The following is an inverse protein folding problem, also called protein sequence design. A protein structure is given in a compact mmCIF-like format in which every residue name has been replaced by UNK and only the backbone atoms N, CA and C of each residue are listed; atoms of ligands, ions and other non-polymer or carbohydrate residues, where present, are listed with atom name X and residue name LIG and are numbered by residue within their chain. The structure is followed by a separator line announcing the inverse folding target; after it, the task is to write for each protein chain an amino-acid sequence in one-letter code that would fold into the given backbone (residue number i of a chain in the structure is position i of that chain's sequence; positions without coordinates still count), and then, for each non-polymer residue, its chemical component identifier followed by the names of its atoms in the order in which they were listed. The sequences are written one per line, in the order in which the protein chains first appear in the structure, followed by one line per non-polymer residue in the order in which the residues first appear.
data_IF_098030510701
#
_entry.id   IF_098030510701
#
_cell.length_a   1.000
_cell.length_b   1.000
_cell.length_c   1.000
_cell.angle_alpha   90.00
_cell.angle_beta   90.00
_cell.angle_gamma   90.00
#
_symmetry.space_group_name_H-M   'P 1'
#
loop_
_entity.id
_entity.type
_entity.pdbx_description
1 polymer ?
#
# COMPACT_ATOMS: atom_id res chain seq x y z
N UNK A 1 5.57 35.71 -22.83
CA UNK A 1 6.66 36.17 -23.96
C UNK A 1 7.39 37.55 -23.70
N UNK A 2 8.23 38.10 -23.25
CA UNK A 2 8.81 38.67 -22.90
C UNK A 2 9.66 39.50 -23.74
N UNK A 3 9.25 41.37 -23.82
CA UNK A 3 9.86 41.90 -24.93
C UNK A 3 11.65 42.50 -24.67
N UNK A 4 12.09 42.01 -23.53
CA UNK A 4 13.40 42.04 -22.78
C UNK A 4 14.14 40.59 -22.16
N UNK A 5 15.30 40.64 -22.06
CA UNK A 5 15.87 39.64 -21.31
C UNK A 5 15.19 39.29 -19.90
N UNK A 6 15.39 38.55 -19.43
CA UNK A 6 14.60 37.86 -18.04
C UNK A 6 15.89 37.11 -16.78
N UNK A 7 15.74 37.34 -15.86
CA UNK A 7 16.57 36.22 -14.89
C UNK A 7 15.01 35.75 -14.07
N UNK A 8 15.44 34.14 -13.51
CA UNK A 8 14.87 34.03 -12.48
C UNK A 8 15.68 33.55 -11.18
N UNK A 9 15.44 34.03 -10.29
CA UNK A 9 15.86 33.51 -8.68
C UNK A 9 15.01 32.74 -7.61
N UNK A 10 15.88 31.87 -7.01
CA UNK A 10 14.99 31.38 -6.07
C UNK A 10 16.07 31.12 -5.08
N UNK A 11 15.65 30.76 -3.80
CA UNK A 11 16.49 30.31 -2.51
C UNK A 11 16.44 28.96 -2.10
N UNK A 12 15.28 28.48 -2.41
CA UNK A 12 14.44 27.06 -1.63
C UNK A 12 15.24 25.60 -2.78
N UNK A 13 16.25 25.27 -1.93
CA UNK A 13 17.09 24.06 -2.60
C UNK A 13 16.22 23.21 -2.86
N UNK A 14 15.17 23.18 -2.66
CA UNK A 14 13.55 21.99 -3.03
C UNK A 14 13.70 22.33 -4.64
N UNK A 15 13.65 23.56 -5.04
CA UNK A 15 13.23 23.95 -6.45
C UNK A 15 14.28 24.16 -7.44
N UNK A 16 14.31 23.38 -8.35
CA UNK A 16 14.91 23.37 -9.91
C UNK A 16 13.92 24.00 -11.41
N UNK A 17 14.52 24.62 -11.41
CA UNK A 17 14.16 24.99 -12.94
C UNK A 17 15.17 24.65 -13.95
N UNK A 18 14.86 24.63 -15.41
CA UNK A 18 15.14 23.94 -16.21
C UNK A 18 16.46 25.44 -17.00
N UNK A 19 15.52 26.47 -16.78
CA UNK A 19 16.37 27.91 -17.32
C UNK A 19 16.08 28.52 -16.34
N UNK A 20 17.35 29.57 -16.08
CA UNK A 20 17.37 30.72 -14.78
C UNK A 20 17.20 31.95 -15.80
N UNK A 21 17.50 32.23 -16.80
CA UNK A 21 17.78 33.82 -17.63
C UNK A 21 17.56 32.79 -19.23
N UNK A 22 17.14 34.00 -19.66
CA UNK A 22 17.13 34.02 -21.23
C UNK A 22 16.66 35.15 -21.68
N UNK A 23 16.67 34.97 -23.27
CA UNK A 23 16.53 36.73 -24.05
C UNK A 23 15.10 36.92 -24.21
N UNK A 24 14.37 38.04 -24.93
CA UNK A 24 12.88 38.09 -25.48
C UNK A 24 12.47 37.14 -26.04
N UNK A 25 11.40 36.79 -25.75
CA UNK A 25 10.49 35.60 -26.64
C UNK A 25 9.73 34.98 -25.43
N UNK A 26 9.43 33.73 -26.62
CA UNK A 26 8.43 32.59 -25.75
C UNK A 26 10.02 31.50 -24.89
N UNK A 27 10.00 30.77 -24.14
CA UNK A 27 10.69 30.21 -23.60
C UNK A 27 9.66 29.13 -22.63
N UNK A 28 9.80 27.84 -22.72
CA UNK A 28 8.86 26.56 -21.89
C UNK A 28 10.37 26.30 -20.69
N UNK A 29 10.02 26.79 -19.83
CA UNK A 29 10.78 26.31 -18.53
C UNK A 29 9.85 25.30 -17.69
N UNK A 30 10.68 24.28 -17.59
CA UNK A 30 10.56 23.18 -16.72
C UNK A 30 10.68 23.57 -14.76
N UNK A 31 9.61 23.15 -14.16
CA UNK A 31 9.72 23.03 -12.55
C UNK A 31 9.93 21.71 -12.12
N UNK A 32 11.12 21.20 -11.22
CA UNK A 32 11.19 19.97 -10.81
C UNK A 32 11.13 20.68 -8.96
N UNK A 33 10.57 19.80 -8.10
CA UNK A 33 10.43 20.14 -7.08
C UNK A 33 11.29 18.29 -6.37
N UNK A 34 11.91 18.35 -5.21
CA UNK A 34 12.35 17.21 -4.35
C UNK A 34 11.00 17.17 -3.32
N UNK A 35 10.89 15.46 -2.93
CA UNK A 35 10.39 15.11 -2.09
C UNK A 35 10.21 16.30 -0.91
N UNK A 36 8.60 16.82 -0.53
CA UNK A 36 8.62 17.47 0.86
C UNK A 36 9.12 16.07 2.45
N UNK A 37 10.01 16.21 2.56
CA UNK A 37 10.16 15.12 3.96
C UNK A 37 10.16 16.19 5.27
N UNK A 38 9.94 17.38 4.99
CA UNK A 38 9.92 17.93 6.64
C UNK A 38 9.33 17.71 7.60
N UNK A 39 8.06 17.31 7.47
CA UNK A 39 6.95 17.01 8.27
C UNK A 39 5.94 17.94 8.37
N UNK A 40 5.80 19.35 7.67
CA UNK A 40 4.85 19.96 7.06
C UNK A 40 4.94 20.64 5.91
N UNK A 41 3.66 21.79 5.91
CA UNK A 41 3.61 21.80 3.63
C UNK A 41 4.83 23.08 4.40
N UNK A 42 5.36 23.22 2.87
CA UNK A 42 6.30 23.87 2.58
C UNK A 42 6.04 25.10 1.00
N UNK A 43 6.08 26.12 1.36
CA UNK A 43 6.13 27.36 0.46
C UNK A 43 7.52 28.16 0.42
N UNK A 44 7.96 27.75 -0.99
CA UNK A 44 9.12 28.87 -1.87
C UNK A 44 8.62 30.07 -2.99
N UNK A 45 9.13 30.62 -3.81
CA UNK A 45 9.38 31.84 -3.90
C UNK A 45 10.10 31.73 -5.60
N UNK A 46 9.86 31.58 -6.63
CA UNK A 46 10.40 32.35 -7.86
C UNK A 46 10.28 33.53 -8.27
N UNK A 47 11.41 34.02 -8.43
CA UNK A 47 10.97 35.77 -8.64
C UNK A 47 11.66 35.60 -10.31
N UNK A 48 10.77 36.00 -11.08
CA UNK A 48 11.15 36.09 -12.44
C UNK A 48 11.68 38.15 -12.47
N UNK A 49 12.63 38.33 -12.61
CA UNK A 49 13.14 39.84 -13.08
C UNK A 49 13.12 40.10 -14.79
N UNK A 50 12.66 41.08 -14.82
CA UNK A 50 13.40 41.37 -16.86
C UNK A 50 14.27 42.95 -16.92
N UNK A 51 14.33 42.99 -17.51
CA UNK A 51 15.46 44.47 -18.02
C UNK A 51 14.32 45.20 -18.00
N UNK A 52 14.90 46.09 -17.00
CA UNK A 52 13.92 47.52 -17.06
C UNK A 52 12.79 47.38 -15.65
N UNK A 53 13.62 46.28 -14.97
CA UNK A 53 12.92 46.68 -13.32
C UNK A 53 11.61 45.94 -12.67
N UNK A 54 10.97 45.22 -13.85
CA UNK A 54 9.89 44.58 -13.86
C UNK A 54 9.86 43.09 -13.19
N UNK A 55 9.01 43.32 -12.08
CA UNK A 55 9.69 41.73 -11.29
C UNK A 55 8.24 41.17 -10.99
N UNK A 56 8.33 39.40 -11.38
CA UNK A 56 6.34 38.99 -11.11
C UNK A 56 7.65 37.60 -9.92
N UNK A 57 6.40 37.28 -8.79
CA UNK A 57 7.00 36.12 -7.68
C UNK A 57 5.92 35.36 -8.18
N UNK A 58 6.70 34.13 -8.17
CA UNK A 58 5.38 32.93 -8.00
C UNK A 58 5.79 31.94 -6.63
N UNK A 59 4.51 31.95 -6.05
CA UNK A 59 4.57 31.09 -5.10
C UNK A 59 4.89 29.87 -5.54
N UNK A 60 5.32 28.52 -5.00
CA UNK A 60 5.21 27.55 -5.05
C UNK A 60 5.09 27.05 -3.72
N UNK A 61 4.07 26.52 -3.44
CA UNK A 61 3.29 25.55 -2.19
C UNK A 61 3.58 23.70 -2.43
N UNK A 62 4.43 23.24 -1.53
CA UNK A 62 4.29 21.62 -1.61
C UNK A 62 3.65 21.43 -0.78
N UNK A 63 2.64 20.64 -0.52
CA UNK A 63 2.28 19.76 0.90
C UNK A 63 2.67 18.55 1.39
N UNK A 64 2.98 18.89 2.91
CA UNK A 64 3.28 17.19 3.48
C UNK A 64 3.12 16.03 2.88
N UNK A 65 3.96 15.02 2.39
CA UNK A 65 3.49 14.04 2.10
C UNK A 65 2.64 13.51 3.40
N UNK A 66 1.68 12.40 3.49
CA UNK A 66 1.34 11.88 4.60
C UNK A 66 1.07 10.52 3.99
N UNK A 67 2.13 9.70 4.73
CA UNK A 67 2.16 7.91 4.56
C UNK A 67 0.29 7.64 4.68
N UNK A 68 0.00 6.71 3.75
CA UNK A 68 -1.12 6.02 3.65
C UNK A 68 -0.93 4.60 3.52
N UNK A 69 -1.13 3.42 4.16
CA UNK A 69 -1.64 1.99 4.31
C UNK A 69 -2.91 1.80 4.38
N UNK A 70 -3.58 0.80 3.47
CA UNK A 70 -5.27 0.39 3.33
C UNK A 70 -4.28 -1.13 3.75
N UNK A 71 -4.61 -1.77 4.32
CA UNK A 71 -4.83 -3.75 3.60
C UNK A 71 -5.74 -4.19 4.51
N UNK A 72 -6.36 -4.93 3.24
CA UNK A 72 -7.98 -5.45 3.30
C UNK A 72 -7.58 -7.21 2.87
N UNK A 73 -8.35 -8.19 3.14
CA UNK A 73 -9.17 -8.40 4.95
C UNK A 73 -8.06 -7.87 6.01
N UNK A 74 -8.22 -7.50 6.89
CA UNK A 74 -7.44 -7.48 8.35
C UNK A 74 -7.40 -8.82 9.17
N UNK A 75 -8.58 -9.73 8.72
CA UNK A 75 -8.86 -11.31 9.67
C UNK A 75 -8.91 -12.08 7.91
N UNK A 76 -8.18 -13.04 8.03
CA UNK A 76 -8.44 -14.11 7.59
C UNK A 76 -8.88 -15.53 7.79
N UNK A 77 -9.77 -16.52 7.26
CA UNK A 77 -10.05 -17.79 8.40
C UNK A 77 -9.83 -18.13 7.09
N UNK A 78 -8.75 -19.80 7.28
CA UNK A 78 -9.11 -20.96 6.33
C UNK A 78 -9.45 -22.21 7.01
N UNK A 79 -9.35 -22.52 6.08
CA UNK A 79 -9.45 -24.26 6.45
C UNK A 79 -7.97 -25.12 6.54
N UNK A 80 -8.76 -25.99 7.08
CA UNK A 80 -7.19 -27.11 7.69
C UNK A 80 -5.93 -26.94 6.53
N UNK A 81 -6.70 -27.34 4.74
CA UNK A 81 -5.63 -27.38 3.46
C UNK A 81 -5.17 -26.18 3.54
N UNK A 82 -5.13 -24.92 4.19
CA UNK A 82 -5.02 -23.64 3.94
C UNK A 82 -5.33 -22.93 2.95
N UNK A 83 -6.28 -23.40 2.40
CA UNK A 83 -7.37 -23.05 1.12
C UNK A 83 -8.66 -21.98 2.42
N UNK A 84 -9.59 -21.49 1.87
CA UNK A 84 -10.74 -20.57 2.11
C UNK A 84 -12.09 -22.06 1.91
N UNK A 85 -12.90 -21.69 2.76
CA UNK A 85 -14.02 -22.62 2.04
C UNK A 85 -14.56 -22.44 0.65
N UNK A 86 -14.27 -21.60 0.29
CA UNK A 86 -14.75 -21.71 -1.51
C UNK A 86 -13.04 -22.65 -2.53
N UNK A 87 -12.52 -23.22 -1.62
CA UNK A 87 -11.15 -23.94 -1.89
C UNK A 87 -10.15 -23.16 -3.03
N UNK A 88 -10.02 -21.35 -2.68
CA UNK A 88 -9.34 -20.84 -3.17
C UNK A 88 -8.41 -20.66 -2.38
N UNK A 89 -7.15 -19.67 -3.02
CA UNK A 89 -5.91 -19.27 -2.13
C UNK A 89 -6.62 -17.96 -1.48
N UNK A 90 -6.18 -17.91 -0.20
CA UNK A 90 -6.74 -16.72 0.39
C UNK A 90 -5.71 -14.90 -0.23
N UNK A 91 -6.02 -14.32 -0.28
CA UNK A 91 -5.26 -12.74 -0.59
C UNK A 91 -5.55 -11.53 0.25
N UNK A 92 -4.28 -10.75 -0.04
CA UNK A 92 -4.64 -9.54 1.07
C UNK A 92 -4.67 -9.02 -0.17
N UNK A 93 -5.42 -7.09 -0.21
CA UNK A 93 -5.17 -6.51 -0.91
C UNK A 93 -4.16 -4.99 -0.15
N UNK A 94 -3.19 -4.73 -0.64
CA UNK A 94 -2.46 -3.49 -0.11
C UNK A 94 -2.66 -2.36 -0.84
N UNK A 95 -3.13 -1.33 -0.62
CA UNK A 95 -3.07 0.10 -1.35
C UNK A 95 -2.11 1.35 -0.17
N UNK A 96 -1.38 1.85 -0.92
CA UNK A 96 -0.43 2.80 -0.46
C UNK A 96 0.27 3.88 -1.19
N UNK A 97 0.99 4.68 -0.59
CA UNK A 97 1.60 5.52 -1.13
C UNK A 97 2.91 5.43 -1.31
N UNK A 98 3.32 4.31 -0.27
CA UNK A 98 4.43 4.60 -0.07
C UNK A 98 5.47 2.69 -0.60
N UNK A 99 6.87 2.77 -0.43
CA UNK A 99 7.12 1.16 -0.52
C UNK A 99 7.16 0.37 0.85
N UNK A 100 6.32 -0.73 0.50
CA UNK A 100 5.69 -1.34 1.14
C UNK A 100 6.85 -2.60 1.71
N UNK A 101 6.56 -3.46 2.78
CA UNK A 101 7.64 -4.60 3.15
C UNK A 101 6.07 -5.34 3.83
N UNK A 102 6.29 -7.00 3.93
CA UNK A 102 5.72 -7.94 4.59
C UNK A 102 6.64 -8.36 5.44
N UNK A 103 6.09 -8.43 6.89
CA UNK A 103 7.33 -9.14 7.96
C UNK A 103 6.20 -10.39 8.49
N UNK A 104 6.50 -11.61 9.06
CA UNK A 104 5.56 -12.84 8.97
C UNK A 104 6.31 -13.18 10.91
N UNK A 105 5.40 -13.04 11.27
CA UNK A 105 5.79 -13.30 12.80
C UNK A 105 6.75 -14.90 13.00
N UNK A 106 7.73 -14.73 13.74
CA UNK A 106 8.92 -16.10 13.86
C UNK A 106 7.64 -17.75 14.50
N UNK A 107 6.39 -17.44 14.70
CA UNK A 107 5.41 -18.19 15.25
C UNK A 107 4.26 -18.72 14.02
N UNK A 108 4.32 -18.21 12.94
CA UNK A 108 3.84 -17.89 11.82
C UNK A 108 4.09 -18.26 10.59
N UNK A 109 5.36 -18.59 10.45
CA UNK A 109 5.74 -19.06 9.03
C UNK A 109 5.41 -20.34 8.80
N UNK A 110 4.31 -20.65 8.67
CA UNK A 110 3.48 -21.21 7.97
C UNK A 110 2.50 -20.52 7.28
N UNK A 111 2.38 -18.85 7.51
CA UNK A 111 1.90 -18.30 6.63
C UNK A 111 3.04 -17.98 5.28
N UNK A 112 3.06 -17.97 4.23
CA UNK A 112 3.88 -17.17 3.03
C UNK A 112 3.11 -16.30 1.97
N UNK A 113 3.67 -15.10 2.26
CA UNK A 113 3.31 -14.59 1.44
C UNK A 113 4.13 -14.49 -0.12
N UNK A 114 3.42 -14.64 -0.81
CA UNK A 114 3.89 -14.58 -2.59
C UNK A 114 5.29 -13.88 -2.83
N UNK A 115 4.69 -12.44 -2.36
CA UNK A 115 5.34 -11.25 -2.47
C UNK A 115 5.32 -10.37 -0.77
N UNK A 116 6.75 -10.02 -0.46
CA UNK A 116 7.14 -9.38 0.78
C UNK A 116 7.46 -8.10 0.87
N UNK A 117 7.83 -7.74 -0.62
CA UNK A 117 7.96 -5.96 -0.60
C UNK A 117 7.45 -5.59 -2.15
N UNK A 118 6.69 -3.89 -2.00
CA UNK A 118 6.14 -3.75 -3.05
C UNK A 118 6.73 -2.24 -3.88
N UNK A 119 6.40 -1.11 -4.45
CA UNK A 119 6.74 -0.20 -4.68
C UNK A 119 5.10 0.27 -4.63
N UNK A 120 4.96 2.00 -4.26
CA UNK A 120 3.80 2.88 -4.20
C UNK A 120 2.69 2.26 -4.79
N UNK A 121 1.43 2.04 -5.03
CA UNK A 121 0.00 1.84 -5.24
C UNK A 121 -0.62 0.87 -5.11
N UNK A 122 -1.20 -0.07 -5.49
CA UNK A 122 -2.70 -1.13 -5.81
C UNK A 122 -2.10 -2.36 -5.74
N UNK A 123 -1.99 -2.95 -5.19
CA UNK A 123 -1.40 -4.59 -5.43
C UNK A 123 -2.13 -5.72 -4.41
N UNK A 124 -2.30 -7.37 -5.10
CA UNK A 124 -2.99 -8.19 -4.91
C UNK A 124 -1.78 -9.06 -4.33
N UNK A 125 -1.66 -9.77 -2.95
CA UNK A 125 -0.80 -10.49 -2.88
C UNK A 125 -1.88 -11.77 -2.02
N UNK A 126 -1.37 -12.99 -3.01
CA UNK A 126 -1.49 -14.25 -1.98
C UNK A 126 -1.05 -14.54 -1.49
N UNK A 127 -1.64 -15.79 -0.53
CA UNK A 127 -0.45 -16.14 0.77
C UNK A 127 -0.86 -17.88 0.44
N UNK A 128 0.57 -18.03 0.52
CA UNK A 128 0.69 -19.74 0.51
C UNK A 128 0.55 -20.25 1.79
N UNK A 129 -0.50 -20.96 1.94
CA UNK A 129 -0.74 -21.49 3.26
C UNK A 129 -0.50 -22.78 4.03
N UNK A 130 0.69 -22.94 4.90
CA UNK A 130 0.75 -24.37 4.86
C UNK A 130 -0.32 -25.51 5.54
N UNK A 131 -0.58 -26.64 5.21
CA UNK A 131 -1.68 -27.41 5.86
C UNK A 131 -2.06 -27.43 6.91
N UNK A 132 -2.59 -27.13 8.22
CA UNK A 132 -2.58 -27.30 9.84
C UNK A 132 -2.59 -29.11 10.05
N UNK A 133 -0.80 -29.41 10.16
CA UNK A 133 -0.85 -30.98 10.76
C UNK A 133 -1.04 -30.96 12.35
N UNK A 134 -1.95 -29.89 13.06
CA UNK A 134 -1.85 -30.55 14.43
C UNK A 134 -3.42 -30.35 14.79
N UNK A 135 -3.52 -30.69 16.04
CA UNK A 135 -4.91 -31.46 16.53
C UNK A 135 -5.92 -29.96 16.57
N UNK A 136 -5.30 -28.87 16.36
CA UNK A 136 -5.91 -27.47 17.25
C UNK A 136 -6.02 -26.56 16.20
N UNK A 137 -7.03 -25.67 16.31
CA UNK A 137 -7.44 -24.54 15.57
C UNK A 137 -6.05 -23.47 15.87
N UNK A 138 -5.20 -23.15 14.41
CA UNK A 138 -3.74 -22.34 14.74
C UNK A 138 -4.29 -21.02 14.86
N UNK A 139 -3.67 -19.73 14.97
CA UNK A 139 -3.81 -18.34 14.17
C UNK A 139 -1.98 -17.70 14.17
N UNK A 140 -1.69 -16.84 13.16
CA UNK A 140 -0.98 -16.32 13.08
C UNK A 140 -0.85 -14.83 12.74
N UNK A 141 0.04 -14.40 12.52
CA UNK A 141 0.00 -12.78 12.18
C UNK A 141 1.51 -12.53 11.73
N UNK A 142 0.93 -11.35 10.23
CA UNK A 142 1.76 -10.74 9.75
C UNK A 142 1.77 -9.17 9.72
N UNK A 143 2.52 -7.98 9.56
CA UNK A 143 2.41 -7.20 9.90
C UNK A 143 2.85 -6.67 8.04
N UNK A 144 2.31 -5.90 7.59
CA UNK A 144 2.58 -4.75 6.35
C UNK A 144 3.01 -3.18 6.84
N UNK A 145 4.63 -3.06 6.62
CA UNK A 145 5.13 -1.38 6.80
C UNK A 145 5.04 -0.72 5.35
N UNK A 146 4.98 0.33 5.54
CA UNK A 146 4.86 1.27 4.84
C UNK A 146 5.42 2.70 5.14
N UNK A 147 6.60 2.77 5.44
CA UNK A 147 7.29 4.59 5.49
C UNK A 147 7.23 3.97 7.13
N UNK A 148 5.94 4.89 8.06
CA UNK A 148 5.54 4.98 9.23
C UNK A 148 4.23 4.69 9.54
N UNK A 149 3.42 4.08 8.67
CA UNK A 149 2.66 2.86 8.95
C UNK A 149 2.33 1.21 8.96
N UNK A 150 1.77 0.72 9.82
CA UNK A 150 1.84 -0.56 9.68
C UNK A 150 0.38 -0.85 10.10
N UNK A 151 -0.05 -2.15 9.37
CA UNK A 151 -1.28 -2.89 9.48
C UNK A 151 -0.53 -4.47 9.75
N UNK A 152 -1.08 -4.82 10.78
CA UNK A 152 -1.20 -6.30 10.85
C UNK A 152 -2.62 -7.00 10.38
N UNK A 153 -2.04 -8.35 9.67
CA UNK A 153 -3.40 -9.51 9.55
C UNK A 153 -3.30 -10.64 10.44
N UNK A 154 -4.46 -11.01 10.32
CA UNK A 154 -4.33 -12.03 11.19
C UNK A 154 -5.02 -13.53 10.22
N UNK A 155 -4.75 -14.20 10.71
CA UNK A 155 -5.05 -15.55 9.84
C UNK A 155 -5.53 -17.09 10.88
N UNK A 156 -6.63 -17.15 10.72
CA UNK A 156 -6.86 -18.49 11.36
C UNK A 156 -6.52 -19.49 10.92
N UNK A 157 -6.36 -20.41 10.71
CA UNK A 157 -6.71 -21.53 10.66
C UNK A 157 -7.69 -23.17 11.07
N UNK A 158 -8.57 -22.91 10.75
CA UNK A 158 -9.56 -23.98 11.27
C UNK A 158 -8.96 -26.01 11.21
N UNK A 159 -9.63 -25.95 12.05
CA UNK A 159 -9.81 -28.23 11.92
C UNK A 159 -10.65 -28.31 10.86
N UNK A 160 -10.19 -28.67 9.75
CA UNK A 160 -11.70 -29.62 9.06
C UNK A 160 -13.30 -29.74 10.16
N UNK A 161 -14.32 -29.19 9.93
CA UNK A 161 -15.35 -29.21 10.33
C UNK A 161 -15.65 -30.90 10.01
N UNK A 162 -16.62 -31.41 11.12
CA UNK A 162 -17.58 -32.83 10.26
C UNK A 162 -18.33 -32.18 9.43
N UNK A 163 -17.74 -32.83 8.18
CA UNK A 163 -19.05 -33.40 7.34
C UNK A 163 -19.74 -34.21 7.10
N UNK A 164 -20.99 -34.04 7.80
CA UNK A 164 -21.74 -34.84 7.42
C UNK A 164 -22.76 -35.44 6.03
N UNK A 165 -22.17 -36.35 5.67
CA UNK A 165 -22.78 -36.79 4.31
C UNK A 165 -23.77 -37.08 3.91
N UNK A 166 -24.64 -37.40 5.46
CA UNK A 166 -25.56 -37.91 5.17
C UNK A 166 -27.11 -36.50 5.75
N UNK A 167 -27.89 -36.04 4.85
CA UNK A 167 -28.27 -34.71 4.78
C UNK A 167 -30.00 -35.70 4.91
N UNK A 168 -30.01 -36.89 5.56
CA UNK A 168 -31.35 -37.51 5.99
C UNK A 168 -31.54 -38.72 6.55
N UNK A 169 -31.90 -39.45 7.30
CA UNK A 169 -31.87 -40.70 7.92
C UNK A 169 -33.28 -41.23 7.69
N UNK A 170 -33.40 -42.15 7.16
CA UNK A 170 -34.86 -43.01 7.34
C UNK A 170 -34.62 -44.17 8.55
N UNK A 171 -35.53 -43.95 9.30
CA UNK A 171 -36.06 -44.90 10.16
C UNK A 171 -37.39 -45.75 9.99
N UNK A 172 -37.78 -46.85 10.25
CA UNK A 172 -38.32 -47.60 10.63
C UNK A 172 -39.45 -47.12 11.57
N UNK A 173 -40.41 -47.61 11.47
CA UNK A 173 -41.40 -47.43 12.52
C UNK A 173 -41.11 -47.60 13.82
N UNK A 174 -40.04 -48.41 14.19
CA UNK A 174 -39.73 -48.85 15.50
C UNK A 174 -38.46 -47.53 16.01
N UNK A 175 -38.29 -46.84 15.19
CA UNK A 175 -37.05 -45.81 15.53
C UNK A 175 -35.78 -46.18 15.14
N UNK A 176 -35.71 -47.28 14.63
CA UNK A 176 -34.11 -47.91 14.36
C UNK A 176 -33.76 -47.37 13.08
N UNK A 177 -32.34 -47.15 12.46
CA UNK A 177 -32.06 -47.13 11.09
C UNK A 177 -31.97 -48.38 10.13
N UNK A 178 -32.34 -48.54 9.08
CA UNK A 178 -32.22 -49.44 8.00
C UNK A 178 -30.69 -49.07 7.92
N UNK A 179 -29.89 -50.42 7.99
CA UNK A 179 -28.38 -50.29 7.59
C UNK A 179 -28.28 -50.83 5.98
#
# INVERSE_FOLDING_TARGET
GTNRSWRASYVEEWIHLTHTEGDRGRVRIFLSIDENNTGEDRTGFIIFEGDGGTRRTIAVTQKLKVDALSVTPAKITVVKSGLLETGEKAAIFISTNCDWEISVADDSKWITPVKTSGAPGDESIDLDIAQNTTDGVRTGTFTVTADSKTATVTVTQNLEGLKVSVSSFLVNKFGFSDE
#
